data_IF_860733373343
#
_entry.id   IF_860733373343
#
_cell.length_a   1.000
_cell.length_b   1.000
_cell.length_c   1.000
_cell.angle_alpha   90.00
_cell.angle_beta   90.00
_cell.angle_gamma   90.00
#
_symmetry.space_group_name_H-M   'P 1'
#
loop_
_entity.id
_entity.type
_entity.pdbx_description
1 polymer ?
#
# COMPACT_ATOMS: atom_id res chain seq x y z
N UNK A 1 21.92 10.27 15.52
CA UNK A 1 22.45 10.64 13.98
C UNK A 1 21.74 10.03 13.04
N UNK A 2 22.75 9.18 12.29
CA UNK A 2 21.33 8.27 11.17
C UNK A 2 20.67 6.99 11.49
N UNK A 3 20.63 6.55 12.52
CA UNK A 3 19.65 5.73 12.53
C UNK A 3 18.22 6.66 12.73
N UNK A 4 17.79 8.01 13.49
CA UNK A 4 16.91 8.63 13.53
C UNK A 4 16.39 9.03 12.05
N UNK A 5 17.41 9.99 10.98
CA UNK A 5 16.68 9.64 9.96
C UNK A 5 16.52 8.87 9.05
N UNK A 6 17.09 7.23 9.74
CA UNK A 6 16.90 5.91 8.61
C UNK A 6 15.33 6.01 9.25
N UNK A 7 14.89 5.84 10.46
CA UNK A 7 13.40 5.57 10.89
C UNK A 7 12.50 6.66 10.38
N UNK A 8 12.59 8.10 10.60
CA UNK A 8 12.22 9.20 9.64
C UNK A 8 11.93 8.70 8.27
N UNK A 9 12.87 8.65 7.22
CA UNK A 9 12.58 7.77 6.03
C UNK A 9 11.42 6.92 5.92
N UNK A 10 11.96 5.82 7.12
CA UNK A 10 10.87 4.69 7.23
C UNK A 10 9.42 5.36 7.37
N UNK A 11 9.22 5.83 8.05
CA UNK A 11 8.05 6.62 8.47
C UNK A 11 7.23 7.64 7.54
N UNK A 12 7.87 8.44 6.40
CA UNK A 12 7.51 9.26 5.66
C UNK A 12 7.29 8.39 4.45
N UNK A 13 7.86 7.24 4.35
CA UNK A 13 8.03 6.39 3.14
C UNK A 13 7.07 5.71 3.37
N UNK A 14 6.32 4.98 4.48
CA UNK A 14 5.17 4.59 5.43
C UNK A 14 3.85 5.44 4.66
N UNK A 15 3.62 6.95 4.77
CA UNK A 15 2.80 7.32 5.30
C UNK A 15 2.73 7.91 3.65
N UNK A 16 3.22 8.31 2.57
CA UNK A 16 3.41 8.24 0.98
C UNK A 16 2.54 7.15 0.57
N UNK A 17 3.24 5.67 1.13
CA UNK A 17 2.32 4.48 0.79
C UNK A 17 1.34 4.12 0.63
N UNK A 18 1.14 4.17 2.51
CA UNK A 18 -0.08 4.15 2.53
C UNK A 18 -1.52 5.27 2.03
N UNK A 19 -1.32 6.09 2.38
CA UNK A 19 -2.29 7.36 1.56
C UNK A 19 -2.10 6.90 -0.03
N UNK A 20 -1.52 6.93 -0.55
CA UNK A 20 -1.01 6.09 -2.16
C UNK A 20 -2.12 4.64 -2.40
N UNK A 21 -1.63 4.21 -1.96
CA UNK A 21 -2.91 2.37 -1.04
C UNK A 21 -4.59 3.22 -1.20
N UNK A 22 -4.43 4.08 -0.56
CA UNK A 22 -5.85 4.14 -0.16
C UNK A 22 -6.77 4.90 -1.19
N UNK A 23 -5.93 6.00 -1.91
CA UNK A 23 -6.25 6.58 -3.21
C UNK A 23 -6.68 5.59 -4.46
N UNK A 24 -5.72 4.76 -4.63
CA UNK A 24 -5.78 3.30 -5.58
C UNK A 24 -7.19 3.17 -4.92
N UNK A 25 -7.70 2.26 -4.07
CA UNK A 25 -8.37 1.62 -3.50
C UNK A 25 -9.72 2.81 -4.02
N UNK A 26 -9.90 3.56 -3.52
CA UNK A 26 -10.70 4.35 -3.65
C UNK A 26 -11.18 4.87 -5.27
N UNK A 27 -10.43 4.93 -6.06
CA UNK A 27 -10.50 4.75 -7.70
C UNK A 27 -11.10 3.81 -7.85
N UNK A 28 -10.31 2.63 -7.80
CA UNK A 28 -10.92 1.06 -7.96
C UNK A 28 -12.02 0.76 -7.60
N UNK A 29 -12.75 1.12 -6.57
CA UNK A 29 -14.25 0.99 -5.84
C UNK A 29 -14.80 1.68 -6.64
N UNK A 30 -14.44 3.06 -6.64
CA UNK A 30 -15.34 4.12 -7.57
C UNK A 30 -15.97 3.65 -9.17
N UNK A 31 -14.84 3.42 -9.66
CA UNK A 31 -14.80 2.71 -10.94
C UNK A 31 -15.44 1.44 -11.15
N UNK A 32 -15.55 0.51 -10.35
CA UNK A 32 -16.38 -0.86 -9.79
C UNK A 32 -18.01 -0.60 -9.83
N UNK A 33 -18.20 0.12 -9.33
CA UNK A 33 -19.56 0.86 -8.94
C UNK A 33 -20.43 1.52 -10.57
N UNK A 34 -19.98 2.00 -11.65
CA UNK A 34 -20.13 2.08 -12.47
C UNK A 34 -19.37 1.73 -13.90
N UNK A 35 -19.37 -0.10 -13.54
CA UNK A 35 -18.88 -1.39 -14.23
C UNK A 35 -20.48 -1.48 -15.27
N UNK A 36 -21.04 -1.04 -16.35
CA UNK A 36 -22.19 -0.92 -17.30
C UNK A 36 -23.03 0.82 -17.12
N UNK A 37 -22.30 1.67 -16.81
CA UNK A 37 -22.57 3.17 -17.80
C UNK A 37 -21.56 2.91 -18.54
N UNK A 38 -21.62 4.13 -19.34
CA UNK A 38 -20.78 4.51 -20.37
C UNK A 38 -19.31 5.24 -19.62
N UNK A 39 -18.07 4.62 -19.50
CA UNK A 39 -17.44 5.26 -18.70
C UNK A 39 -16.92 7.03 -19.19
N UNK A 40 -17.44 7.48 -17.94
CA UNK A 40 -16.90 8.87 -18.68
C UNK A 40 -15.72 9.27 -18.62
N UNK A 41 -15.51 10.38 -19.41
CA UNK A 41 -13.96 11.15 -19.86
C UNK A 41 -13.18 11.67 -18.62
N UNK A 42 -14.01 11.81 -17.40
CA UNK A 42 -13.38 12.06 -16.26
C UNK A 42 -12.97 10.63 -15.47
N UNK A 43 -13.33 9.70 -15.54
CA UNK A 43 -13.25 8.27 -14.87
C UNK A 43 -11.78 8.15 -15.63
N UNK A 44 -11.82 8.02 -16.59
CA UNK A 44 -10.15 7.36 -17.27
C UNK A 44 -8.88 8.41 -16.90
N UNK A 45 -9.47 9.81 -16.53
CA UNK A 45 -8.60 10.94 -16.36
C UNK A 45 -8.00 10.62 -14.91
N UNK A 46 -9.13 9.99 -13.97
CA UNK A 46 -8.92 9.63 -12.77
C UNK A 46 -7.73 8.10 -12.86
N UNK A 47 -8.10 7.27 -13.65
CA UNK A 47 -7.45 6.10 -13.73
C UNK A 47 -6.18 6.44 -14.11
N UNK A 48 -5.79 7.11 -15.25
CA UNK A 48 -4.49 7.45 -15.94
C UNK A 48 -3.52 8.30 -15.13
N UNK A 49 -3.87 9.06 -14.06
CA UNK A 49 -3.48 10.18 -12.88
C UNK A 49 -2.89 9.23 -12.15
N UNK A 50 -4.32 8.35 -11.62
CA UNK A 50 -3.53 7.75 -9.71
C UNK A 50 -2.41 6.75 -10.62
N UNK A 51 -2.88 5.73 -11.99
CA UNK A 51 -1.54 4.79 -12.09
C UNK A 51 -0.31 5.65 -12.18
N UNK A 52 -0.08 6.86 -12.72
CA UNK A 52 1.25 7.59 -13.41
C UNK A 52 1.21 8.18 -11.57
N UNK A 53 1.18 8.71 -10.75
CA UNK A 53 0.97 8.53 -9.81
C UNK A 53 1.59 7.78 -8.56
N UNK A 54 0.99 5.73 -8.69
CA UNK A 54 1.41 5.18 -8.43
C UNK A 54 2.80 4.94 -8.39
N UNK A 55 2.98 5.00 -10.12
CA UNK A 55 4.05 4.69 -10.20
C UNK A 55 5.54 5.33 -10.04
N UNK A 56 5.11 6.79 -10.09
CA UNK A 56 6.17 7.56 -9.19
C UNK A 56 6.51 8.17 -7.88
N UNK A 57 5.73 7.57 -7.09
CA UNK A 57 5.54 7.95 -6.00
C UNK A 57 5.05 6.88 -5.23
N UNK A 58 4.01 6.10 -5.04
CA UNK A 58 3.72 5.47 -4.03
C UNK A 58 4.33 4.04 -3.98
N UNK A 59 4.99 3.20 -5.56
CA UNK A 59 5.36 2.23 -5.61
C UNK A 59 6.94 2.52 -5.17
N UNK A 60 7.90 3.58 -5.40
CA UNK A 60 8.67 4.12 -4.88
C UNK A 60 8.68 4.26 -3.75
N UNK A 61 7.72 4.48 -2.68
CA UNK A 61 7.70 5.01 -1.66
C UNK A 61 7.73 3.50 -0.77
N UNK A 62 6.71 2.77 -0.98
CA UNK A 62 7.03 0.91 -0.82
C UNK A 62 8.21 0.44 -0.67
N UNK A 63 9.07 0.81 -1.66
CA UNK A 63 10.49 0.20 -2.20
C UNK A 63 11.42 0.74 -1.17
N UNK A 64 11.17 2.31 -0.93
CA UNK A 64 11.95 2.68 0.07
C UNK A 64 12.11 2.28 1.42
N UNK A 65 10.33 1.71 1.96
CA UNK A 65 9.84 1.60 3.22
C UNK A 65 10.80 0.34 3.47
N UNK A 66 10.53 -0.67 2.77
CA UNK A 66 11.01 -2.30 3.17
C UNK A 66 12.56 -1.74 3.23
N UNK A 67 13.57 -1.18 2.09
CA UNK A 67 14.89 -0.66 2.12
C UNK A 67 15.32 -0.23 3.76
N UNK A 68 14.48 0.66 3.72
CA UNK A 68 14.94 1.30 5.53
C UNK A 68 14.56 -0.03 6.51
N UNK A 69 13.24 -0.52 6.19
CA UNK A 69 12.99 -1.62 7.24
C UNK A 69 13.76 -2.64 7.30
N UNK A 70 14.40 -3.03 6.12
CA UNK A 70 15.35 -4.24 5.93
C UNK A 70 16.72 -4.09 6.46
N UNK A 71 17.32 -2.61 6.29
CA UNK A 71 18.58 -1.87 6.94
C UNK A 71 18.09 -1.64 8.45
N UNK A 72 17.62 -0.95 8.97
CA UNK A 72 17.07 -1.09 10.57
C UNK A 72 17.24 -2.55 10.84
N UNK A 73 16.44 -3.37 10.08
CA UNK A 73 16.34 -4.96 11.28
C UNK A 73 17.92 -5.88 10.93
N UNK A 74 18.83 -5.61 9.90
CA UNK A 74 20.24 -6.07 9.56
C UNK A 74 21.39 -5.16 10.90
N UNK A 75 21.28 -3.86 10.83
CA UNK A 75 21.49 -2.85 11.96
C UNK A 75 21.91 -3.24 13.23
N UNK A 76 20.60 -3.72 13.01
CA UNK A 76 19.89 -4.22 15.04
C UNK A 76 20.50 -5.15 15.71
N UNK A 77 21.38 -6.35 14.62
CA UNK A 77 22.11 -7.58 15.07
C UNK A 77 21.65 -8.20 15.57
N UNK A 78 20.50 -8.25 16.37
CA UNK A 78 19.41 -8.99 16.73
C UNK A 78 18.73 -9.90 16.36
N UNK A 79 18.21 -11.39 16.68
CA UNK A 79 17.20 -11.55 16.29
C UNK A 79 15.26 -11.17 16.52
N UNK A 80 15.22 -10.98 15.17
CA UNK A 80 13.99 -10.32 15.42
C UNK A 80 12.90 -10.70 16.64
N UNK A 81 12.96 -9.77 17.26
CA UNK A 81 11.54 -10.22 18.26
C UNK A 81 9.88 -10.57 17.45
N UNK A 82 8.96 -11.89 17.90
CA UNK A 82 7.80 -11.78 17.29
C UNK A 82 7.15 -10.66 16.94
N UNK A 83 7.05 -9.47 17.94
CA UNK A 83 6.21 -8.45 17.47
C UNK A 83 6.80 -8.50 15.48
N UNK A 84 8.57 -8.50 15.81
CA UNK A 84 8.60 -7.49 14.30
C UNK A 84 8.53 -8.49 12.94
N UNK A 85 8.67 -10.39 13.57
CA UNK A 85 7.83 -10.67 12.57
C UNK A 85 6.60 -10.61 11.96
N UNK A 86 5.31 -10.58 12.85
CA UNK A 86 4.08 -10.31 12.82
C UNK A 86 4.27 -8.90 12.08
N UNK A 87 4.74 -7.82 12.57
CA UNK A 87 4.62 -6.47 11.75
C UNK A 87 4.70 -7.04 9.81
N UNK A 88 6.18 -7.30 9.82
CA UNK A 88 6.93 -7.84 8.50
C UNK A 88 6.09 -8.60 7.76
N UNK A 89 4.90 -9.62 8.64
CA UNK A 89 3.54 -9.99 7.64
C UNK A 89 2.67 -9.23 7.15
N UNK A 90 2.52 -8.29 8.46
CA UNK A 90 1.52 -7.56 7.76
C UNK A 90 1.72 -6.69 6.55
N UNK A 91 2.91 -6.27 6.58
CA UNK A 91 3.65 -5.17 5.53
C UNK A 91 3.66 -5.97 4.18
N UNK A 92 3.92 -7.18 4.22
CA UNK A 92 3.79 -8.12 2.95
C UNK A 92 2.24 -8.44 2.18
N UNK A 93 1.23 -8.31 3.52
CA UNK A 93 -0.23 -8.74 2.95
C UNK A 93 -0.58 -7.50 2.66
N UNK A 94 -0.12 -6.15 2.92
CA UNK A 94 -0.49 -4.57 2.34
C UNK A 94 0.93 -4.81 0.73
N UNK A 95 2.41 -5.15 1.20
CA UNK A 95 2.70 -5.13 -0.51
C UNK A 95 1.83 -6.06 -1.35
N UNK A 96 1.34 -7.06 -1.01
CA UNK A 96 0.66 -7.99 -2.10
C UNK A 96 -0.65 -7.05 -2.46
N UNK A 97 -1.21 -6.63 -1.72
CA UNK A 97 -2.61 -5.96 -2.00
C UNK A 97 -1.88 -4.76 -2.74
N UNK A 98 -1.25 -3.88 -2.31
CA UNK A 98 -0.62 -2.98 -3.28
C UNK A 98 -0.40 -3.23 -5.05
N UNK A 99 0.07 -4.62 -4.97
CA UNK A 99 0.24 -5.33 -6.13
C UNK A 99 -1.38 -5.67 -6.43
N UNK A 100 -2.02 -6.27 -6.30
CA UNK A 100 -3.53 -6.29 -6.61
C UNK A 100 -3.99 -4.87 -7.16
N UNK A 101 -3.93 -3.73 -6.76
CA UNK A 101 -4.66 -2.45 -6.27
C UNK A 101 -3.94 -1.74 -7.97
N UNK A 102 -2.67 -2.27 -8.34
CA UNK A 102 -1.59 -1.59 -9.70
C UNK A 102 -2.46 -2.35 -10.58
N UNK A 103 -2.26 -3.55 -10.31
CA UNK A 103 -3.23 -4.89 -11.64
C UNK A 103 -4.46 -4.13 -12.00
N UNK A 104 -5.28 -3.97 -10.98
CA UNK A 104 -6.44 -3.58 -11.35
C UNK A 104 -6.82 -1.92 -11.75
N UNK A 105 -5.96 -1.50 -11.50
CA UNK A 105 -6.05 0.02 -12.39
C UNK A 105 -5.76 0.08 -13.55
N UNK A 106 -4.40 -0.54 -13.56
CA UNK A 106 -4.02 -1.42 -14.83
C UNK A 106 -4.97 -2.00 -16.02
N UNK A 107 -5.82 -2.73 -15.59
CA UNK A 107 -7.14 -3.68 -16.32
C UNK A 107 -7.82 -2.36 -16.88
N UNK A 108 -8.39 -1.68 -16.09
CA UNK A 108 -9.55 -0.77 -15.71
C UNK A 108 -9.14 0.19 -17.04
N UNK A 109 -7.96 0.66 -17.27
CA UNK A 109 -7.40 1.93 -17.85
C UNK A 109 -7.36 1.49 -19.27
N UNK A 110 -6.83 0.04 -19.70
CA UNK A 110 -6.70 -0.73 -20.51
C UNK A 110 -7.96 -1.05 -21.04
N UNK A 111 -9.44 -1.20 -20.94
CA UNK A 111 -10.35 -1.97 -20.71
C UNK A 111 -10.60 -3.44 -20.66
N UNK A 112 -9.61 -3.98 -20.02
CA UNK A 112 -9.69 -5.58 -20.18
C UNK A 112 -10.72 -5.39 -18.74
N UNK A 113 -10.83 -7.35 -18.78
CA UNK A 113 -11.88 -7.70 -18.20
C UNK A 113 -10.85 -8.02 -16.67
N UNK A 114 -11.96 -7.40 -16.09
CA UNK A 114 -11.35 -7.27 -14.36
C UNK A 114 -11.76 -8.26 -13.45
N UNK A 115 -11.24 -8.68 -12.91
CA UNK A 115 -11.47 -10.03 -12.23
C UNK A 115 -11.95 -9.42 -10.37
N UNK A 116 -13.12 -10.01 -9.89
CA UNK A 116 -13.98 -9.52 -8.72
C UNK A 116 -12.68 -10.07 -7.59
N UNK A 117 -11.94 -9.28 -6.72
CA UNK A 117 -11.24 -9.83 -6.10
C UNK A 117 -12.04 -9.15 -4.31
N UNK A 118 -12.49 -10.03 -3.77
CA UNK A 118 -12.70 -9.54 -2.31
C UNK A 118 -11.68 -8.93 -1.98
N UNK A 119 -10.29 -8.74 -2.20
CA UNK A 119 -9.41 -8.00 -1.38
C UNK A 119 -9.39 -7.04 -1.99
N UNK A 120 -9.54 -6.82 -3.61
CA UNK A 120 -9.69 -5.58 -4.24
C UNK A 120 -10.57 -4.97 -3.97
N UNK A 121 -11.84 -5.21 -3.56
CA UNK A 121 -13.11 -4.61 -3.26
C UNK A 121 -13.04 -3.84 -1.57
N UNK A 122 -12.45 -4.23 -0.75
CA UNK A 122 -12.50 -4.40 0.38
C UNK A 122 -11.13 -3.65 0.98
N UNK A 123 -10.59 -3.09 -0.40
CA UNK A 123 -9.03 -2.71 -0.09
C UNK A 123 -8.92 -1.43 1.16
N UNK A 124 -9.78 -0.50 1.35
CA UNK A 124 -9.85 0.81 2.10
C UNK A 124 -9.97 -0.28 3.56
N UNK A 125 -10.74 -1.24 3.59
CA UNK A 125 -10.74 -1.75 5.19
C UNK A 125 -9.72 -2.42 5.56
N UNK A 126 -9.23 -3.58 4.54
CA UNK A 126 -7.86 -3.67 5.07
C UNK A 126 -6.97 -3.09 4.80
N UNK A 127 -6.73 -1.94 4.15
CA UNK A 127 -5.57 -1.00 4.77
C UNK A 127 -5.55 -0.57 5.73
N UNK A 128 -7.16 0.16 6.30
CA UNK A 128 -7.16 0.81 7.59
C UNK A 128 -6.92 -0.26 9.03
N UNK A 129 -7.56 -1.17 8.90
CA UNK A 129 -7.03 -2.68 9.82
C UNK A 129 -5.25 -2.76 9.73
N UNK A 130 -4.32 -2.86 8.66
CA UNK A 130 -3.22 -2.91 8.57
C UNK A 130 -2.60 -1.73 9.43
N UNK A 131 -2.98 -0.85 8.90
CA UNK A 131 -2.49 0.24 9.89
C UNK A 131 -2.59 0.38 11.70
N UNK A 132 -4.17 0.39 12.20
CA UNK A 132 -3.96 0.02 12.94
C UNK A 132 -3.56 -1.07 13.54
N UNK A 133 -2.98 -2.15 13.27
CA UNK A 133 -2.63 -3.15 13.59
C UNK A 133 -1.16 -3.03 13.88
N UNK A 134 -0.27 -2.19 12.40
CA UNK A 134 0.86 -1.40 12.68
C UNK A 134 1.58 -0.95 13.90
N UNK A 135 0.58 0.13 13.90
CA UNK A 135 0.55 1.19 15.22
C UNK A 135 0.29 0.75 16.21
N UNK A 136 -0.60 -0.23 16.73
CA UNK A 136 -0.31 -1.16 18.26
C UNK A 136 1.02 -1.72 18.63
N UNK A 137 1.30 -2.43 17.36
CA UNK A 137 2.46 -3.01 17.52
C UNK A 137 3.65 -2.38 17.75
N UNK A 138 3.63 -1.07 17.27
CA UNK A 138 5.00 0.13 17.30
C UNK A 138 4.70 0.16 18.87
N UNK A 139 3.68 0.72 19.23
CA UNK A 139 3.71 1.50 20.72
C UNK A 139 3.54 0.04 21.59
N UNK A 140 2.88 -1.39 22.13
CA UNK A 140 2.87 -1.94 22.64
C UNK A 140 3.77 -3.06 22.94
N UNK A 141 4.70 -3.07 21.20
CA UNK A 141 5.78 -3.89 21.49
C UNK A 141 5.58 -4.96 22.23
N UNK A 142 4.18 -5.92 21.97
CA UNK A 142 4.25 -7.00 23.53
C UNK A 142 4.87 -8.21 23.76
N UNK A 143 6.41 -8.26 23.09
CA UNK A 143 7.38 -9.09 23.33
C UNK A 143 8.76 -8.87 22.84
#
# INVERSE_FOLDING_TARGET
MLHEWLNALHVIAGVLWIGGMLVMALVSMACSQTSGAAESAGQRLLLVTVRKWTRSVTSPAMILLWVAGIVMIVSYGKFPHAWLLIKMVIVLVLSALHGLLSGDLRRRATGQPVKDFALVRNAGAVIIVGVILIGILAIIRPF
#
